data_IF_602084255757
#
_entry.id   IF_602084255757
#
_cell.length_a   1.000
_cell.length_b   1.000
_cell.length_c   1.000
_cell.angle_alpha   90.00
_cell.angle_beta   90.00
_cell.angle_gamma   90.00
#
_symmetry.space_group_name_H-M   'P 1'
#
loop_
_entity.id
_entity.type
_entity.pdbx_description
1 polymer ?
#
# COMPACT_ATOMS: atom_id res chain seq x y z
N UNK A 1 7.79 -9.97 16.28
CA UNK A 1 9.62 -10.65 16.06
C UNK A 1 10.30 -8.75 17.18
N UNK A 2 11.41 -10.02 17.92
CA UNK A 2 12.15 -9.05 18.22
C UNK A 2 13.39 -8.50 17.14
N UNK A 3 13.61 -7.27 17.22
CA UNK A 3 14.98 -6.38 16.78
C UNK A 3 16.10 -6.18 17.33
N UNK A 4 16.82 -6.83 17.88
CA UNK A 4 18.04 -6.49 19.20
C UNK A 4 18.65 -5.39 18.62
N UNK A 5 18.84 -4.44 17.28
CA UNK A 5 19.71 -3.38 16.98
C UNK A 5 18.75 -2.10 16.65
N UNK A 6 17.59 -3.06 16.69
CA UNK A 6 17.01 -1.32 16.76
C UNK A 6 16.49 -0.56 18.37
N UNK A 7 17.13 0.79 18.58
CA UNK A 7 17.21 1.82 19.74
C UNK A 7 15.31 2.18 19.53
N UNK A 8 15.05 2.98 21.31
CA UNK A 8 13.85 3.03 21.43
C UNK A 8 13.73 4.53 20.31
N UNK A 9 12.10 4.33 19.85
CA UNK A 9 11.72 5.14 18.67
C UNK A 9 11.91 4.78 17.76
N UNK A 10 13.05 3.85 17.13
CA UNK A 10 13.60 3.46 15.80
C UNK A 10 12.50 2.06 15.56
N UNK A 11 12.10 1.91 14.05
CA UNK A 11 11.15 1.37 13.39
C UNK A 11 12.05 0.77 12.02
N UNK A 12 11.55 -0.31 11.91
CA UNK A 12 12.20 -1.25 11.02
C UNK A 12 10.78 -1.86 9.39
N UNK A 13 10.60 -1.51 8.57
CA UNK A 13 9.89 -1.26 7.70
C UNK A 13 9.92 -2.39 6.45
N UNK A 14 9.62 -3.56 6.07
CA UNK A 14 9.70 -4.18 4.48
C UNK A 14 8.98 -3.93 3.94
N UNK A 15 9.58 -3.07 2.83
CA UNK A 15 8.77 -2.74 1.66
C UNK A 15 8.90 -3.69 0.32
N UNK A 16 7.51 -4.05 0.09
CA UNK A 16 7.17 -4.61 -0.75
C UNK A 16 6.10 -4.23 -2.26
N UNK A 17 6.86 -4.60 -2.86
CA UNK A 17 6.78 -3.62 -4.47
C UNK A 17 5.84 -4.37 -5.47
N UNK A 18 4.79 -4.67 -6.08
CA UNK A 18 4.06 -4.99 -6.94
C UNK A 18 3.73 -4.42 -8.07
N UNK A 19 3.31 -5.28 -8.75
CA UNK A 19 3.36 -4.32 -10.52
C UNK A 19 1.54 -5.24 -10.66
N UNK A 20 0.34 -4.13 -10.56
CA UNK A 20 -0.73 -4.55 -11.03
C UNK A 20 -1.20 -3.97 -12.43
N UNK A 21 -1.55 -4.87 -13.01
CA UNK A 21 -1.81 -4.52 -14.26
C UNK A 21 -3.55 -5.00 -14.69
N UNK A 22 -4.21 -3.99 -15.10
CA UNK A 22 -5.74 -4.37 -14.83
C UNK A 22 -6.17 -5.08 -16.06
N UNK A 23 -7.24 -6.23 -16.14
CA UNK A 23 -7.52 -7.00 -16.75
C UNK A 23 -8.54 -6.19 -18.20
N UNK A 24 -9.16 -7.22 -18.94
CA UNK A 24 -10.10 -6.73 -19.80
C UNK A 24 -10.71 -5.52 -19.36
N UNK A 25 -11.22 -4.34 -20.12
CA UNK A 25 -12.35 -3.28 -19.75
C UNK A 25 -11.70 -2.42 -18.24
N UNK A 26 -10.72 -2.77 -17.86
CA UNK A 26 -10.24 -2.10 -16.83
C UNK A 26 -9.06 -0.58 -17.48
N UNK A 27 -10.25 0.75 -17.00
CA UNK A 27 -9.33 2.07 -17.12
C UNK A 27 -7.87 2.06 -17.06
N UNK A 28 -7.39 1.58 -15.89
CA UNK A 28 -6.37 1.76 -15.01
C UNK A 28 -4.87 1.47 -15.85
N UNK A 29 -5.03 0.66 -16.52
CA UNK A 29 -3.65 -0.48 -16.89
C UNK A 29 -2.49 -0.83 -16.18
N UNK A 30 -1.89 -0.01 -16.01
CA UNK A 30 -0.13 -0.95 -15.21
C UNK A 30 -0.36 0.12 -13.84
N UNK A 31 -0.45 -0.51 -13.08
CA UNK A 31 0.30 0.80 -11.50
C UNK A 31 0.72 -0.16 -10.09
N UNK A 32 2.14 0.10 -9.95
CA UNK A 32 2.96 -0.19 -9.05
C UNK A 32 1.81 -0.59 -7.84
N UNK A 33 1.88 -1.04 -7.19
CA UNK A 33 1.56 -1.03 -5.75
C UNK A 33 3.00 -1.13 -4.47
N UNK A 34 2.56 -0.50 -3.36
CA UNK A 34 3.92 -0.66 -2.35
C UNK A 34 2.83 -1.21 -1.34
N UNK A 35 3.47 -1.99 -0.68
CA UNK A 35 2.91 -2.54 1.13
C UNK A 35 3.73 -2.44 1.76
N UNK A 36 4.07 -1.73 3.23
CA UNK A 36 4.73 -1.66 3.97
C UNK A 36 4.13 -2.57 4.92
N UNK A 37 5.13 -2.97 5.29
CA UNK A 37 5.25 -4.09 6.76
C UNK A 37 6.03 -4.02 7.55
N UNK A 38 5.27 -3.24 8.51
CA UNK A 38 5.96 -3.55 10.37
C UNK A 38 6.48 -4.32 10.44
N UNK A 39 8.04 -4.43 10.91
CA UNK A 39 8.86 -5.31 11.47
C UNK A 39 8.99 -5.09 13.00
N UNK A 40 8.62 -3.99 13.57
CA UNK A 40 8.44 -3.55 15.13
C UNK A 40 9.38 -2.07 15.30
N UNK A 41 9.58 -2.06 16.59
CA UNK A 41 8.76 -2.57 18.00
C UNK A 41 7.60 -2.30 17.12
N UNK A 42 6.80 -3.17 17.38
CA UNK A 42 5.32 -3.30 17.25
C UNK A 42 4.35 -3.30 18.66
N UNK A 43 3.63 -2.59 18.93
CA UNK A 43 2.90 -2.29 19.90
C UNK A 43 1.97 -3.43 19.49
N UNK A 44 0.58 -3.00 20.92
CA UNK A 44 -0.52 -3.79 20.57
C UNK A 44 -1.14 -4.09 19.23
N UNK A 45 -0.96 -3.82 18.27
CA UNK A 45 -1.97 -3.75 16.98
C UNK A 45 -2.07 -4.58 16.23
N UNK A 46 -2.88 -5.23 15.85
CA UNK A 46 -2.90 -6.69 14.54
C UNK A 46 -2.83 -5.89 13.69
N UNK A 47 -2.68 -4.61 13.19
CA UNK A 47 -2.48 -4.23 11.66
C UNK A 47 -1.48 -3.86 11.36
N UNK A 48 -0.50 -4.47 10.49
CA UNK A 48 0.97 -4.38 10.51
C UNK A 48 1.18 -4.04 9.03
N UNK A 49 0.47 -4.40 8.13
CA UNK A 49 0.48 -3.80 6.72
C UNK A 49 -0.60 -2.54 6.49
N UNK A 50 0.20 -1.88 5.25
CA UNK A 50 -0.28 -1.07 4.86
C UNK A 50 0.28 -0.71 3.19
N UNK A 51 -0.93 -0.50 2.62
CA UNK A 51 -0.91 -0.83 1.26
C UNK A 51 -1.44 0.60 0.61
N UNK A 52 -0.69 0.94 -0.63
CA UNK A 52 -0.79 2.21 -1.58
C UNK A 52 -0.55 2.25 -2.80
N UNK A 53 -1.62 2.28 -3.81
CA UNK A 53 -0.83 2.76 -5.33
C UNK A 53 0.46 3.62 -5.05
N UNK A 54 1.18 3.63 -5.87
CA UNK A 54 2.59 4.17 -6.38
C UNK A 54 2.90 4.71 -7.44
N UNK A 55 3.13 6.07 -7.48
CA UNK A 55 2.85 6.76 -8.68
C UNK A 55 4.69 7.73 -8.26
N UNK A 56 5.16 7.67 -10.03
CA UNK A 56 6.55 8.16 -9.24
C UNK A 56 7.00 10.02 -8.93
N UNK A 57 5.51 10.50 -9.20
CA UNK A 57 5.80 12.69 -8.84
C UNK A 57 4.19 12.69 -8.36
N UNK A 58 3.65 11.53 -7.77
CA UNK A 58 2.19 11.79 -6.84
C UNK A 58 1.90 11.05 -6.20
N UNK A 59 1.20 11.76 -5.05
CA UNK A 59 0.88 10.75 -3.98
C UNK A 59 -0.63 10.18 -3.71
N UNK A 60 -1.02 9.30 -3.94
CA UNK A 60 -2.45 8.97 -4.20
C UNK A 60 -3.17 9.16 -3.16
N UNK A 61 -4.59 9.58 -3.40
CA UNK A 61 -5.92 9.80 -2.56
C UNK A 61 -5.71 9.37 -0.99
N UNK A 62 -6.12 9.87 -0.05
CA UNK A 62 -5.72 9.27 1.16
C UNK A 62 -6.96 7.51 1.42
N UNK A 63 -7.88 7.96 0.54
CA UNK A 63 -8.96 6.65 0.68
C UNK A 63 -8.18 5.50 0.19
N UNK A 64 -7.25 5.67 -1.09
CA UNK A 64 -6.63 3.85 -1.58
C UNK A 64 -5.63 3.72 -0.55
N UNK A 65 -5.22 4.43 0.65
CA UNK A 65 -4.45 3.57 1.48
C UNK A 65 -5.25 2.95 2.62
N UNK A 66 -4.59 1.67 2.46
CA UNK A 66 -5.71 0.27 2.95
C UNK A 66 -4.36 0.06 4.32
N UNK A 67 -5.18 -0.95 5.16
CA UNK A 67 -4.26 -1.28 6.33
C UNK A 67 -5.05 -2.83 6.17
N UNK A 68 -4.17 -4.11 6.79
CA UNK A 68 -4.25 -4.87 7.08
C UNK A 68 -3.45 -6.02 8.21
N UNK A 69 -3.76 -7.17 8.50
CA UNK A 69 -2.91 -7.70 9.18
C UNK A 69 -1.70 -8.43 8.21
N UNK A 70 -1.69 -8.53 7.18
CA UNK A 70 -0.78 -9.27 5.83
C UNK A 70 -0.51 -8.80 4.84
N UNK A 71 0.45 -8.92 4.12
CA UNK A 71 1.34 -8.59 3.06
C UNK A 71 -0.67 -8.83 1.62
N UNK A 72 -0.93 -9.77 2.02
CA UNK A 72 -1.74 -10.13 1.07
C UNK A 72 -2.95 -9.52 1.09
N UNK A 73 -3.14 -9.17 2.39
CA UNK A 73 -4.73 -9.01 2.89
C UNK A 73 -5.13 -7.23 2.45
N UNK A 74 -3.73 -6.89 2.63
CA UNK A 74 -3.52 -5.09 2.72
C UNK A 74 -3.34 -5.00 0.81
N UNK A 75 -2.66 -5.92 0.11
CA UNK A 75 -2.79 -5.90 -1.61
C UNK A 75 -3.61 -6.23 -2.07
N UNK A 76 -4.39 -7.23 -1.44
CA UNK A 76 -5.74 -7.63 -2.04
C UNK A 76 -7.06 -6.09 -1.45
N UNK A 77 -6.95 -6.01 -0.57
CA UNK A 77 -7.85 -4.67 -0.85
C UNK A 77 -7.64 -3.07 -0.98
N UNK A 78 -6.06 -3.08 -1.47
CA UNK A 78 -5.45 -1.85 -2.40
C UNK A 78 -6.35 -2.12 -3.64
N UNK A 79 -5.91 -3.44 -4.53
CA UNK A 79 -6.26 -3.83 -6.01
C UNK A 79 -7.67 -3.59 -5.80
N UNK A 80 -8.46 -4.12 -4.19
CA UNK A 80 -10.19 -3.68 -5.15
C UNK A 80 -10.63 -2.62 -5.19
N UNK A 81 -9.95 -1.28 -4.29
CA UNK A 81 -9.80 -0.40 -4.48
C UNK A 81 -9.43 0.75 -5.76
N UNK A 82 -8.51 -0.26 -6.36
CA UNK A 82 -7.89 0.38 -7.33
C UNK A 82 -9.05 -0.11 -8.74
N UNK A 83 -9.90 -0.88 -8.55
CA UNK A 83 -10.14 -1.22 -9.65
C UNK A 83 -11.59 -0.20 -10.17
N UNK A 84 -12.04 -0.25 -11.08
CA UNK A 84 -12.51 0.76 -11.82
C UNK A 84 -11.96 2.17 -11.88
N UNK A 85 -11.24 2.85 -11.18
CA UNK A 85 -10.55 3.62 -11.59
C UNK A 85 -9.53 3.65 -12.45
N UNK A 86 -9.21 5.11 -12.94
CA UNK A 86 -8.12 5.73 -13.80
C UNK A 86 -7.03 6.43 -13.04
N UNK A 87 -5.71 6.84 -13.62
CA UNK A 87 -4.75 6.91 -13.13
C UNK A 87 -4.87 8.55 -12.81
N UNK A 88 -5.79 8.94 -13.28
CA UNK A 88 -6.12 10.40 -12.86
C UNK A 88 -7.13 10.16 -11.58
N UNK A 89 -8.30 9.47 -11.01
CA UNK A 89 -8.87 9.00 -10.59
C UNK A 89 -7.80 8.58 -9.58
N UNK A 90 -7.16 7.94 -9.51
CA UNK A 90 -5.93 7.59 -8.43
C UNK A 90 -4.74 8.42 -7.70
N UNK A 91 -4.40 9.57 -8.32
CA UNK A 91 -3.69 9.85 -8.31
C UNK A 91 -4.05 11.89 -8.46
N UNK A 92 -4.60 12.29 -8.91
CA UNK A 92 -5.13 13.73 -9.60
C UNK A 92 -6.16 14.28 -8.98
N UNK A 93 -5.72 15.18 -8.25
CA UNK A 93 -7.53 15.59 -7.27
C UNK A 93 -8.62 15.80 -8.41
N UNK A 94 -9.65 15.77 -7.98
CA UNK A 94 -10.71 16.38 -8.73
C UNK A 94 -10.95 18.04 -8.76
N UNK A 95 -11.04 18.89 -9.86
CA UNK A 95 -10.95 19.88 -9.23
C UNK A 95 -12.94 19.87 -9.78
#
# INVERSE_FOLDING_TARGET
>A
MTIPFLREGERLVRVHRFRFTGGRGCALGTTDIIVEEDLGPVADSTIRCQARPDHPTRVPRPHLYVSAETVEGALAACVEKMRGGSVVDLFFPQM
#
